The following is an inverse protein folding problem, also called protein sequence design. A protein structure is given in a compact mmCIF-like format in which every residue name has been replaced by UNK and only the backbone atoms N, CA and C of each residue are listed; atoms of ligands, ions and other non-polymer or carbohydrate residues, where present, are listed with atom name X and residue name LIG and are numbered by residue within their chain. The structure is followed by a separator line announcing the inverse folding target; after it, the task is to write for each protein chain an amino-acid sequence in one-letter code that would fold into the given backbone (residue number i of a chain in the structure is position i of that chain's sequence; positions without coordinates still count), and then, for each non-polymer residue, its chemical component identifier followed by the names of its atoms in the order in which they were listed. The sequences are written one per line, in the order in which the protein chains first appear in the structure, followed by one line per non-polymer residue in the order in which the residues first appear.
data_IF_530223010046
#
_entry.id   IF_530223010046
#
_cell.length_a   1.000
_cell.length_b   1.000
_cell.length_c   1.000
_cell.angle_alpha   90.00
_cell.angle_beta   90.00
_cell.angle_gamma   90.00
#
_symmetry.space_group_name_H-M   'P 1'
#
loop_
_entity.id
_entity.type
_entity.pdbx_description
1 polymer ?
#
# COMPACT_ATOMS: atom_id res chain seq x y z
N UNK A 1 2.31 -9.51 -13.56
CA UNK A 1 0.87 -9.36 -13.88
C UNK A 1 0.80 -8.83 -15.10
N UNK A 2 -0.42 -9.43 -15.58
CA UNK A 2 -1.12 -9.13 -16.40
C UNK A 2 -2.21 -7.88 -16.01
N UNK A 3 -2.38 -6.96 -16.67
CA UNK A 3 -3.39 -6.37 -16.33
C UNK A 3 -4.48 -6.77 -16.77
N UNK A 4 -5.07 -7.63 -15.53
CA UNK A 4 -6.09 -8.27 -15.26
C UNK A 4 -7.12 -7.46 -14.87
N UNK A 5 -8.21 -7.45 -15.06
CA UNK A 5 -9.66 -6.67 -14.70
C UNK A 5 -9.90 -6.68 -13.33
N UNK A 6 -8.86 -5.92 -12.59
CA UNK A 6 -8.54 -6.21 -10.70
C UNK A 6 -7.58 -4.19 -11.16
N UNK A 7 -7.22 -3.65 -11.70
CA UNK A 7 -6.95 -2.14 -11.57
C UNK A 7 -7.82 -1.56 -12.87
N UNK A 8 -8.99 -0.88 -13.24
CA UNK A 8 -9.44 -0.09 -13.69
C UNK A 8 -8.66 1.10 -13.84
N UNK A 9 -8.05 0.91 -14.13
CA UNK A 9 -7.75 3.13 -14.30
C UNK A 9 -7.57 3.64 -15.88
N UNK A 10 -8.63 4.47 -15.89
CA UNK A 10 -8.89 5.89 -16.65
C UNK A 10 -7.83 6.61 -16.75
N UNK A 11 -6.79 5.90 -17.97
CA UNK A 11 -6.14 7.46 -18.51
C UNK A 11 -7.38 8.55 -19.07
N UNK A 12 -6.90 10.06 -18.10
CA UNK A 12 -8.00 10.71 -19.07
C UNK A 12 -7.38 11.66 -20.85
N UNK A 13 -7.77 11.21 -21.95
CA UNK A 13 -7.42 11.94 -22.54
C UNK A 13 -7.63 13.89 -22.16
N UNK A 14 -7.32 14.36 -21.92
CA UNK A 14 -6.83 15.39 -21.36
C UNK A 14 -5.69 16.57 -22.00
N UNK A 15 -5.83 17.44 -23.23
CA UNK A 15 -4.99 18.22 -23.77
C UNK A 15 -4.30 18.93 -22.42
N UNK A 16 -3.24 18.78 -21.89
CA UNK A 16 -2.37 20.26 -21.29
C UNK A 16 -1.23 19.99 -21.46
N UNK A 17 -0.81 20.80 -22.65
CA UNK A 17 0.87 21.34 -22.47
C UNK A 17 1.84 20.99 -22.32
N UNK A 18 2.57 20.31 -22.94
CA UNK A 18 4.25 19.59 -22.37
C UNK A 18 4.54 18.69 -23.60
N UNK A 19 5.51 18.70 -25.05
CA UNK A 19 5.33 18.07 -26.03
C UNK A 19 5.86 16.64 -25.58
N UNK A 20 6.79 16.42 -24.37
CA UNK A 20 6.86 15.27 -23.79
C UNK A 20 5.81 14.43 -23.45
N UNK A 21 4.70 14.90 -22.64
CA UNK A 21 3.28 14.16 -22.33
C UNK A 21 2.96 13.51 -23.31
N UNK A 22 2.80 13.95 -24.50
CA UNK A 22 1.63 13.47 -25.75
C UNK A 22 2.37 12.20 -26.33
N UNK A 23 3.59 12.48 -26.10
CA UNK A 23 4.40 11.08 -26.89
C UNK A 23 4.06 9.67 -26.10
N UNK A 24 4.46 10.37 -24.27
CA UNK A 24 3.98 8.67 -23.99
C UNK A 24 2.64 8.24 -24.02
N UNK A 25 1.64 9.10 -24.22
CA UNK A 25 0.25 8.88 -23.61
C UNK A 25 -0.10 8.43 -25.08
N UNK A 26 0.54 8.34 -26.52
CA UNK A 26 0.03 7.81 -27.69
C UNK A 26 0.84 6.48 -27.53
N UNK A 27 2.00 5.97 -26.78
CA UNK A 27 2.56 4.99 -26.48
C UNK A 27 1.97 3.61 -25.73
N UNK A 28 0.76 4.20 -24.74
CA UNK A 28 0.24 2.74 -23.66
C UNK A 28 -1.22 2.52 -24.62
N UNK A 29 -0.74 0.90 -25.06
CA UNK A 29 -1.74 0.05 -25.76
C UNK A 29 -2.43 -0.08 -24.01
N UNK A 30 -3.62 -0.42 -24.24
CA UNK A 30 -4.81 -0.99 -23.53
C UNK A 30 -4.67 -2.55 -22.94
N UNK A 31 -2.78 -2.88 -23.46
CA UNK A 31 -2.13 -4.12 -22.55
C UNK A 31 -0.67 -3.46 -21.95
N UNK A 32 -0.83 -2.50 -21.58
CA UNK A 32 0.62 -2.08 -20.85
C UNK A 32 0.80 -2.72 -19.45
N UNK A 33 1.15 -3.31 -19.02
CA UNK A 33 1.30 -3.96 -18.11
C UNK A 33 1.23 -3.01 -16.56
N UNK A 34 0.88 -2.90 -15.47
CA UNK A 34 0.84 -2.27 -14.74
C UNK A 34 1.05 -2.85 -13.47
N UNK A 35 1.87 -1.92 -12.37
CA UNK A 35 2.72 -2.28 -11.61
C UNK A 35 1.93 -1.27 -10.33
N UNK A 36 1.32 -1.90 -9.16
CA UNK A 36 1.58 -1.14 -8.06
C UNK A 36 2.39 -1.41 -6.84
N UNK A 37 2.78 -0.33 -6.40
CA UNK A 37 4.18 -0.21 -5.58
C UNK A 37 3.72 -0.61 -4.03
N UNK A 38 4.46 -1.18 -3.49
CA UNK A 38 4.49 -1.79 -1.99
C UNK A 38 3.54 -1.13 -1.08
N UNK A 39 3.20 0.12 -1.39
CA UNK A 39 2.76 1.30 -0.09
C UNK A 39 0.92 0.36 -0.01
N UNK A 40 1.00 0.04 -1.13
CA UNK A 40 -0.80 -0.33 -1.88
C UNK A 40 -1.32 1.09 -2.11
N UNK A 41 -2.52 1.26 -2.87
CA UNK A 41 -2.99 2.41 -3.26
C UNK A 41 -4.51 1.43 -2.93
N UNK A 42 -5.16 2.16 -2.82
CA UNK A 42 -7.04 1.55 -2.63
C UNK A 42 -8.00 2.99 -3.21
N UNK A 43 -9.02 2.38 -3.66
CA UNK A 43 -10.20 3.05 -4.65
C UNK A 43 -10.08 4.54 -3.35
N UNK A 44 -10.03 5.78 -4.48
CA UNK A 44 -10.43 6.50 -3.76
C UNK A 44 -8.84 7.94 -3.76
N UNK A 45 -7.69 6.95 -3.88
CA UNK A 45 -6.17 7.57 -3.76
C UNK A 45 -5.82 8.18 -4.92
N UNK A 46 -5.33 9.35 -4.81
CA UNK A 46 -4.81 10.15 -6.13
C UNK A 46 -4.02 9.50 -6.30
N UNK A 47 -3.63 9.41 -7.59
CA UNK A 47 -2.86 8.59 -8.20
C UNK A 47 -2.34 9.01 -9.30
N UNK A 48 -0.34 8.23 -9.26
CA UNK A 48 0.76 9.11 -10.47
C UNK A 48 0.93 7.88 -11.10
N UNK A 49 0.81 7.64 -12.30
CA UNK A 49 1.90 6.54 -13.26
C UNK A 49 3.22 7.36 -13.37
N UNK A 50 4.07 6.51 -13.22
CA UNK A 50 5.25 6.47 -14.41
C UNK A 50 5.80 5.70 -15.20
N UNK A 51 5.87 6.29 -16.06
CA UNK A 51 6.67 5.44 -17.32
C UNK A 51 8.06 5.47 -17.89
N UNK A 52 8.37 4.25 -17.57
CA UNK A 52 9.57 4.67 -18.25
C UNK A 52 10.40 3.48 -19.37
N UNK A 53 11.13 3.71 -19.91
CA UNK A 53 11.29 3.13 -21.75
C UNK A 53 11.60 1.47 -21.32
N UNK A 54 10.83 0.68 -21.46
CA UNK A 54 11.10 -0.85 -21.95
C UNK A 54 10.46 -1.12 -20.21
N UNK A 55 9.21 -0.59 -19.23
CA UNK A 55 9.10 -0.69 -18.36
C UNK A 55 7.57 -0.61 -18.12
N UNK A 56 6.63 -1.83 -17.29
CA UNK A 56 5.40 -1.40 -16.93
C UNK A 56 5.48 -0.02 -16.49
N UNK A 57 4.07 0.29 -16.62
CA UNK A 57 3.45 1.49 -15.95
C UNK A 57 3.26 1.27 -14.27
N UNK A 58 4.14 1.93 -13.63
CA UNK A 58 4.53 2.07 -11.75
C UNK A 58 3.68 3.14 -11.58
N UNK A 59 2.30 2.72 -10.48
CA UNK A 59 1.23 3.69 -10.41
C UNK A 59 1.94 3.81 -8.89
N UNK A 60 1.38 5.22 -8.41
CA UNK A 60 2.22 5.73 -6.77
C UNK A 60 0.90 6.08 -6.68
N UNK A 61 1.25 6.32 -4.90
CA UNK A 61 -0.11 7.13 -4.68
C UNK A 61 0.64 8.45 -4.56
N UNK A 62 0.13 10.06 -4.93
CA UNK A 62 0.26 11.26 -4.96
C UNK A 62 1.56 11.41 -4.13
N UNK A 63 1.31 11.05 -2.84
CA UNK A 63 2.01 10.94 -1.60
C UNK A 63 3.11 10.13 -1.10
N UNK A 64 3.48 9.63 -2.16
CA UNK A 64 4.60 8.23 -1.71
C UNK A 64 6.09 9.24 -2.21
N UNK A 65 6.85 9.60 -0.82
CA UNK A 65 8.56 9.65 -1.10
C UNK A 65 8.70 9.41 -2.57
N UNK A 66 8.67 8.21 -2.96
CA UNK A 66 9.47 8.13 -4.08
C UNK A 66 9.17 8.59 -5.38
N UNK A 67 7.98 9.61 -5.06
CA UNK A 67 7.88 10.80 -6.14
C UNK A 67 8.35 11.85 -5.88
N UNK A 68 9.26 12.13 -5.16
CA UNK A 68 10.49 13.33 -4.69
C UNK A 68 11.43 13.00 -5.21
N UNK A 69 12.43 11.65 -5.25
CA UNK A 69 13.20 11.38 -6.03
C UNK A 69 13.04 10.89 -6.86
N UNK A 70 12.18 10.89 -7.36
CA UNK A 70 11.71 10.94 -9.57
C UNK A 70 11.96 12.48 -10.15
N UNK A 71 11.20 13.55 -9.08
CA UNK A 71 11.27 14.27 -9.89
C UNK A 71 12.07 15.21 -10.56
N UNK A 72 13.41 14.62 -10.30
CA UNK A 72 14.52 15.89 -11.48
C UNK A 72 14.89 14.18 -12.57
N UNK A 73 14.24 12.99 -12.23
CA UNK A 73 14.49 12.18 -13.41
C UNK A 73 14.07 12.47 -14.71
N UNK A 74 14.02 12.06 -15.59
CA UNK A 74 14.20 12.52 -16.93
C UNK A 74 13.00 10.84 -17.40
N UNK A 75 11.75 10.97 -16.57
CA UNK A 75 10.77 10.40 -16.63
C UNK A 75 9.17 10.64 -17.13
N UNK A 76 8.64 9.58 -17.64
CA UNK A 76 7.30 10.05 -18.14
C UNK A 76 6.19 10.09 -17.54
N UNK A 77 5.49 11.35 -16.96
CA UNK A 77 4.70 11.25 -15.55
C UNK A 77 3.36 10.66 -16.43
N UNK A 78 2.14 10.51 -15.97
CA UNK A 78 0.99 9.62 -16.64
C UNK A 78 0.01 10.14 -15.47
N UNK A 79 -1.63 11.07 -15.80
CA UNK A 79 -2.11 11.28 -15.22
C UNK A 79 -3.04 10.13 -15.23
N UNK A 80 -3.30 9.36 -13.69
CA UNK A 80 -3.74 8.08 -13.84
C UNK A 80 -4.67 8.03 -12.86
N UNK A 81 -6.07 7.59 -12.99
CA UNK A 81 -7.61 7.38 -12.02
C UNK A 81 -7.86 6.69 -12.09
N UNK A 82 -8.44 5.86 -10.87
CA UNK A 82 -9.57 5.05 -10.50
C UNK A 82 -10.81 5.07 -10.83
N UNK A 83 -11.19 3.64 -11.71
CA UNK A 83 -12.29 3.31 -12.22
C UNK A 83 -13.78 2.39 -11.17
N UNK A 84 -13.84 3.38 -10.37
CA UNK A 84 -14.67 3.07 -8.69
C UNK A 84 -15.98 2.46 -10.17
N UNK A 85 -16.26 1.55 -10.98
CA UNK A 85 -17.34 1.01 -11.26
C UNK A 85 -16.87 -0.56 -10.90
N UNK A 86 -18.05 -1.09 -9.98
CA UNK A 86 -17.67 -2.47 -9.64
C UNK A 86 -16.83 -2.66 -8.51
N UNK A 87 -16.45 -2.03 -8.22
CA UNK A 87 -15.45 -1.97 -6.90
C UNK A 87 -16.22 -2.72 -5.19
N UNK A 88 -17.59 -2.56 -5.39
CA UNK A 88 -18.17 -2.55 -4.16
C UNK A 88 -17.74 -3.86 -3.31
N UNK A 89 -17.14 -5.03 -3.78
CA UNK A 89 -16.84 -6.08 -2.86
C UNK A 89 -15.36 -6.29 -2.75
N UNK A 90 -14.57 -5.66 -3.09
CA UNK A 90 -13.18 -5.91 -3.22
C UNK A 90 -12.53 -5.40 -2.01
N UNK A 91 -11.00 -5.97 -1.59
CA UNK A 91 -10.87 -5.37 -0.62
C UNK A 91 -9.18 -5.12 -0.88
N UNK A 92 -8.85 -4.23 -1.00
CA UNK A 92 -7.08 -3.56 -1.44
C UNK A 92 -6.52 -3.68 -0.39
N UNK A 93 -5.21 -4.29 -0.25
CA UNK A 93 -4.08 -4.16 0.73
C UNK A 93 -3.35 -2.65 0.92
N UNK A 94 -3.08 -2.40 2.00
CA UNK A 94 -2.40 -1.35 2.72
C UNK A 94 -1.39 -1.42 3.46
N UNK A 95 -0.66 -0.59 3.72
CA UNK A 95 0.37 -0.72 5.05
C UNK A 95 0.16 0.85 5.91
N UNK A 96 0.24 0.60 7.08
CA UNK A 96 -0.23 1.50 8.14
C UNK A 96 1.23 1.66 9.69
N UNK A 97 1.78 2.35 9.57
CA UNK A 97 2.66 2.48 10.53
C UNK A 97 2.18 3.19 11.50
N UNK A 98 2.71 2.66 13.21
CA UNK A 98 2.58 3.49 13.96
C UNK A 98 3.76 2.89 15.20
N UNK A 99 3.75 3.93 16.18
CA UNK A 99 4.73 3.71 17.39
C UNK A 99 3.85 3.41 18.69
N UNK A 100 4.24 2.37 19.36
CA UNK A 100 3.17 2.00 20.10
C UNK A 100 4.01 1.84 21.82
N UNK A 101 3.64 2.13 23.00
CA UNK A 101 4.53 1.76 24.44
C UNK A 101 4.07 0.44 24.37
N UNK A 102 5.24 -0.07 24.75
CA UNK A 102 5.32 -1.68 25.21
C UNK A 102 4.96 -2.17 26.37
N UNK A 103 3.83 -2.41 26.57
CA UNK A 103 2.88 -3.21 27.36
C UNK A 103 2.01 -3.94 27.26
N UNK A 104 1.77 -5.28 27.82
CA UNK A 104 0.75 -5.86 27.72
C UNK A 104 -0.45 -5.23 27.28
N UNK A 105 -1.15 -6.02 26.57
CA UNK A 105 -2.50 -5.29 25.81
C UNK A 105 -2.11 -3.98 24.59
N UNK A 106 -1.06 -3.65 24.36
CA UNK A 106 -0.81 -2.97 23.19
C UNK A 106 -1.69 -3.61 21.97
N UNK A 107 -0.92 -4.77 21.35
CA UNK A 107 -1.23 -5.24 20.67
C UNK A 107 -2.65 -5.43 20.16
N UNK A 108 -3.38 -6.21 21.26
CA UNK A 108 -4.94 -6.35 21.58
C UNK A 108 -5.64 -5.04 21.27
N UNK A 109 -5.02 -4.30 21.59
CA UNK A 109 -5.65 -2.71 21.70
C UNK A 109 -5.67 -2.22 19.87
N UNK A 110 -4.50 -2.52 19.91
CA UNK A 110 -4.73 -2.03 18.16
C UNK A 110 -5.15 -2.85 17.36
N UNK A 111 -5.46 -4.04 17.29
CA UNK A 111 -5.68 -5.08 17.09
C UNK A 111 -7.65 -4.85 16.39
N UNK A 112 -8.10 -4.76 17.98
CA UNK A 112 -9.85 -4.35 18.32
C UNK A 112 -9.89 -3.08 17.78
N UNK A 113 -8.96 -2.37 17.63
CA UNK A 113 -9.42 -0.76 16.95
C UNK A 113 -9.44 -1.06 15.24
N UNK A 114 -8.82 -1.38 14.99
CA UNK A 114 -8.56 -2.14 13.31
C UNK A 114 -10.30 -2.62 13.27
N UNK A 115 -10.28 -3.84 13.69
CA UNK A 115 -11.20 -4.36 13.72
C UNK A 115 -12.69 -4.32 13.83
N UNK A 116 -12.77 -2.82 14.56
CA UNK A 116 -13.96 -2.05 14.67
C UNK A 116 -14.17 -1.25 13.63
N UNK A 117 -13.00 -1.27 12.58
CA UNK A 117 -13.48 -0.05 11.30
C UNK A 117 -13.86 -0.95 10.51
N UNK A 118 -14.00 -2.95 10.40
CA UNK A 118 -14.13 -3.66 9.64
C UNK A 118 -13.27 -3.65 8.95
N UNK A 119 -11.58 -3.56 9.19
CA UNK A 119 -10.47 -3.96 8.31
C UNK A 119 -9.44 -5.26 8.68
N UNK A 120 -9.23 -5.70 8.33
CA UNK A 120 -8.45 -7.28 8.34
C UNK A 120 -7.10 -6.75 8.15
N UNK A 121 -6.33 -7.90 8.92
CA UNK A 121 -4.81 -7.69 9.32
C UNK A 121 -4.41 -8.83 8.53
N UNK A 122 -3.70 -8.71 7.99
CA UNK A 122 -3.14 -9.73 6.92
C UNK A 122 -1.15 -10.33 7.39
N UNK A 123 -0.98 -8.91 7.89
CA UNK A 123 0.81 -9.12 8.33
C UNK A 123 1.11 -7.88 9.31
N UNK A 124 2.23 -8.30 10.41
CA UNK A 124 2.26 -7.61 10.73
C UNK A 124 4.03 -7.93 11.44
N UNK A 125 4.51 -6.37 11.36
CA UNK A 125 6.21 -6.78 11.64
C UNK A 125 6.26 -5.30 12.74
N UNK A 126 6.66 -6.16 14.07
CA UNK A 126 6.81 -5.62 15.70
C UNK A 126 8.68 -5.33 15.78
N UNK A 127 8.76 -3.89 15.62
CA UNK A 127 10.57 -3.79 15.60
C UNK A 127 10.40 -2.97 17.02
N UNK A 128 11.67 -3.55 18.21
CA UNK A 128 11.76 -2.55 19.18
C UNK A 128 12.62 -1.47 18.52
N UNK A 129 12.13 0.11 18.92
CA UNK A 129 12.80 1.11 18.94
C UNK A 129 13.29 1.44 20.08
N UNK A 130 12.87 1.38 21.33
CA UNK A 130 13.35 1.65 22.49
C UNK A 130 12.90 0.27 23.63
N UNK A 131 13.37 0.30 24.69
CA UNK A 131 12.16 -0.54 25.62
C UNK A 131 11.20 -0.21 26.13
N UNK A 132 11.00 1.11 25.99
CA UNK A 132 9.42 1.75 26.33
C UNK A 132 8.82 1.36 24.74
N UNK A 133 9.20 1.63 23.66
CA UNK A 133 8.55 1.83 22.41
C UNK A 133 9.18 0.86 21.48
N UNK A 134 8.02 0.42 20.78
CA UNK A 134 7.73 -0.77 19.67
C UNK A 134 7.60 0.44 18.26
N UNK A 135 8.34 0.33 17.15
CA UNK A 135 7.03 0.34 16.02
C UNK A 135 6.28 -0.88 15.43
N UNK A 136 5.29 -0.60 14.92
CA UNK A 136 4.46 -1.44 14.07
C UNK A 136 4.26 -1.16 12.75
N UNK A 137 3.81 -2.41 12.25
CA UNK A 137 4.00 -1.59 10.63
C UNK A 137 2.61 -3.09 10.67
N UNK A 138 2.13 -2.71 9.94
CA UNK A 138 0.74 -3.77 9.69
C UNK A 138 0.08 -3.55 8.44
N UNK A 139 -0.17 -4.45 7.86
CA UNK A 139 -0.76 -4.67 6.38
C UNK A 139 -2.07 -5.41 6.45
N UNK A 140 -2.79 -4.19 6.08
CA UNK A 140 -4.32 -4.42 6.44
C UNK A 140 -5.44 -4.37 4.80
N UNK A 141 -6.31 -4.72 5.12
CA UNK A 141 -7.19 -4.40 3.75
C UNK A 141 -8.36 -3.83 4.16
N UNK A 142 -8.38 -2.76 3.23
CA UNK A 142 -9.57 -1.75 3.13
C UNK A 142 -10.48 -1.91 2.07
N UNK A 143 -11.41 -1.36 2.27
CA UNK A 143 -12.77 -1.12 0.51
C UNK A 143 -12.24 0.06 -0.58
N UNK A 144 -11.95 1.00 0.76
CA UNK A 144 -11.46 2.42 -0.17
C UNK A 144 -10.72 3.25 0.84
N UNK A 145 -10.37 4.67 0.61
CA UNK A 145 -9.86 6.22 1.24
C UNK A 145 -10.75 5.87 2.47
N UNK A 146 -11.80 5.88 2.32
CA UNK A 146 -12.87 6.63 3.37
C UNK A 146 -12.50 5.69 5.01
N UNK A 147 -12.41 4.14 4.19
CA UNK A 147 -12.53 3.12 5.60
C UNK A 147 -10.90 3.45 6.29
N UNK A 148 -9.97 3.57 5.33
CA UNK A 148 -8.48 3.99 5.86
C UNK A 148 -8.86 5.10 6.49
N UNK A 149 -9.38 6.05 5.95
CA UNK A 149 -9.07 7.13 6.68
C UNK A 149 -9.50 7.27 8.32
N UNK A 150 -10.56 6.24 8.39
CA UNK A 150 -11.15 5.88 9.61
C UNK A 150 -10.19 5.01 10.41
N UNK A 151 -10.01 4.16 9.86
CA UNK A 151 -8.86 2.89 10.61
C UNK A 151 -7.76 4.71 11.32
N UNK A 152 -7.11 5.25 10.70
CA UNK A 152 -5.64 6.09 11.01
C UNK A 152 -6.47 6.80 12.12
N UNK A 153 -7.82 7.23 11.77
CA UNK A 153 -8.71 8.10 12.78
C UNK A 153 -8.61 7.88 14.21
N UNK A 154 -8.99 6.16 13.89
CA UNK A 154 -9.66 5.58 15.52
C UNK A 154 -8.18 5.28 15.96
N UNK A 155 -6.99 5.03 15.30
CA UNK A 155 -5.96 4.72 16.06
C UNK A 155 -5.04 5.79 16.55
N UNK A 156 -5.49 7.04 15.84
CA UNK A 156 -4.69 8.44 16.40
C UNK A 156 -5.47 8.58 17.82
N UNK A 157 -6.00 8.19 17.69
CA UNK A 157 -7.60 8.71 19.16
C UNK A 157 -6.93 7.76 20.14
N UNK A 158 -6.29 6.55 19.92
CA UNK A 158 -6.54 5.48 20.79
C UNK A 158 -4.74 5.90 21.88
N UNK A 159 -4.78 5.73 23.04
CA UNK A 159 -4.09 5.96 24.17
C UNK A 159 -2.47 5.19 23.65
N UNK A 160 -1.57 5.33 23.91
CA UNK A 160 -0.40 5.42 23.77
C UNK A 160 0.50 4.61 22.40
N UNK A 161 -0.70 5.19 21.56
CA UNK A 161 -0.10 5.32 20.36
C UNK A 161 0.15 6.66 19.58
N UNK A 162 1.42 7.11 18.91
CA UNK A 162 1.99 7.94 18.19
C UNK A 162 2.53 7.36 16.90
N UNK A 163 2.77 8.29 16.29
CA UNK A 163 3.47 8.55 14.66
C UNK A 163 2.46 7.70 13.96
N UNK A 164 0.88 7.92 13.64
CA UNK A 164 0.15 7.08 13.07
C UNK A 164 0.17 7.35 11.86
N UNK A 165 0.64 6.73 11.20
CA UNK A 165 0.11 7.19 9.57
C UNK A 165 0.16 5.94 8.51
N UNK A 166 0.03 6.14 7.47
CA UNK A 166 0.12 5.22 5.89
C UNK A 166 1.63 4.77 6.03
N UNK A 167 2.38 3.99 6.16
CA UNK A 167 3.05 4.01 5.56
C UNK A 167 3.70 4.13 3.62
N UNK A 168 5.20 4.38 4.37
CA UNK A 168 5.97 4.65 2.92
C UNK A 168 6.72 3.35 2.90
N UNK A 169 7.36 3.48 1.42
CA UNK A 169 7.82 2.39 0.21
C UNK A 169 8.28 1.49 1.44
N UNK A 170 9.78 2.42 2.28
CA UNK A 170 10.67 1.48 3.12
C UNK A 170 10.04 1.30 4.34
N UNK A 171 8.63 1.64 4.90
CA UNK A 171 8.19 0.41 5.72
C UNK A 171 7.03 -0.50 5.11
N UNK A 172 7.27 0.02 3.88
CA UNK A 172 5.99 -1.48 3.64
C UNK A 172 7.34 -2.83 2.52
N UNK A 173 8.28 -2.46 2.40
CA UNK A 173 9.04 -3.05 2.20
C UNK A 173 9.57 -4.06 3.25
N UNK A 174 9.62 -3.43 4.38
CA UNK A 174 9.84 -4.97 5.57
C UNK A 174 8.99 -5.97 5.67
N UNK A 175 7.59 -5.78 5.49
CA UNK A 175 6.54 -6.58 5.14
C UNK A 175 7.03 -7.69 4.31
N UNK A 176 6.86 -6.77 3.19
CA UNK A 176 7.41 -7.95 1.68
C UNK A 176 8.37 -8.56 1.75
N UNK A 177 9.18 -8.31 2.65
CA UNK A 177 10.64 -9.25 2.85
C UNK A 177 9.83 -10.48 3.89
N UNK A 178 9.18 -10.42 4.40
CA UNK A 178 8.71 -11.91 5.39
C UNK A 178 7.81 -12.70 4.85
N UNK A 179 7.41 -12.74 3.20
CA UNK A 179 7.03 -13.24 2.27
C UNK A 179 7.22 -14.89 3.15
N UNK A 180 6.23 -15.54 3.99
CA UNK A 180 6.62 -16.90 4.17
C UNK A 180 6.78 -17.88 2.85
N UNK A 181 7.79 -18.49 2.98
CA UNK A 181 7.79 -19.21 1.67
C UNK A 181 6.81 -20.66 1.55
N UNK A 182 6.16 -20.44 2.52
CA UNK A 182 5.34 -22.22 2.54
C UNK A 182 6.04 -23.24 2.73
N UNK A 183 7.53 -23.33 3.46
CA UNK A 183 7.88 -24.53 3.88
C UNK A 183 7.46 -25.04 5.17
N UNK A 184 6.23 -25.38 5.25
CA UNK A 184 6.62 -26.30 6.69
C UNK A 184 6.83 -27.42 6.85
N UNK A 185 8.03 -27.16 7.30
CA UNK A 185 8.61 -28.27 8.11
C UNK A 185 7.97 -29.89 8.96
N UNK A 186 7.35 -30.27 8.01
CA UNK A 186 6.40 -31.31 9.07
C UNK A 186 7.39 -32.46 9.06
N UNK A 187 8.42 -32.52 9.08
CA UNK A 187 9.66 -33.54 10.02
C UNK A 187 9.60 -33.17 11.42
N UNK A 188 9.23 -32.31 11.94
CA UNK A 188 8.99 -32.49 13.54
C UNK A 188 8.15 -33.15 13.87
N UNK A 189 7.34 -33.62 13.74
CA UNK A 189 6.08 -34.50 14.21
C UNK A 189 6.70 -36.01 14.53
N UNK A 190 7.56 -36.66 14.42
CA UNK A 190 7.74 -37.93 14.44
C UNK A 190 8.51 -38.69 15.29
N UNK A 191 8.74 -37.74 16.31
CA UNK A 191 9.48 -38.45 17.53
C UNK A 191 8.99 -38.24 18.61
N UNK A 192 7.69 -38.67 19.12
CA UNK A 192 6.87 -38.46 19.96
C UNK A 192 6.19 -39.66 20.50
N UNK A 193 6.37 -41.30 19.62
CA UNK A 193 5.62 -42.07 20.22
C UNK A 193 6.19 -43.18 20.63
#
# INVERSE_FOLDING_TARGET
LRATDEFRFRVPGGQRSGSRAKTALNQLDFHTPVHVTGEGVVPGDRLVGILEPDSPLTVYPIHSDALIEMHDSDVAWVDVRWNLQGTDEKLYPTVISMESVNRPGSLAQISSAIAACDANINNLVMRMISPDFHQMIFEIEVRDLAQLTDVLATLKRSPGLSAVQRAGLREASMISTLEWDGKIDRSARRDER
#
